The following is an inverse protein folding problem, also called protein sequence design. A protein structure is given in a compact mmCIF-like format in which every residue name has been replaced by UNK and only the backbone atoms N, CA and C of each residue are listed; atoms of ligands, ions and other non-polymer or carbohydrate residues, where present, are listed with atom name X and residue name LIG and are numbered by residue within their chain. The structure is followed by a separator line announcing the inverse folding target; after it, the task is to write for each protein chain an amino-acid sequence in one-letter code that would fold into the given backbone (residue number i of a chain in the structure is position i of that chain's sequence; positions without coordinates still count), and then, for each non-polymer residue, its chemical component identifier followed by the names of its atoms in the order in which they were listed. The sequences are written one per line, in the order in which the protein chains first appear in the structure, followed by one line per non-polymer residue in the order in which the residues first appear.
data_IF_963526802426
#
_entry.id   IF_963526802426
#
_cell.length_a   1.000
_cell.length_b   1.000
_cell.length_c   1.000
_cell.angle_alpha   90.00
_cell.angle_beta   90.00
_cell.angle_gamma   90.00
#
_symmetry.space_group_name_H-M   'P 1'
#
loop_
_entity.id
_entity.type
_entity.pdbx_description
1 polymer ?
#
# COMPACT_ATOMS: atom_id res chain seq x y z
N UNK A 1 1.60 19.32 7.54
CA UNK A 1 0.95 19.94 8.87
C UNK A 1 1.92 20.43 9.37
N UNK A 2 3.70 19.87 10.00
CA UNK A 2 4.24 20.92 10.81
C UNK A 2 4.45 22.10 10.28
N UNK A 3 5.15 21.86 8.59
CA UNK A 3 5.18 23.17 8.11
C UNK A 3 4.73 23.52 6.71
N UNK A 4 3.77 23.14 6.67
CA UNK A 4 2.28 23.20 5.50
C UNK A 4 0.90 22.86 6.84
N UNK A 5 -0.02 24.05 6.83
CA UNK A 5 -0.96 24.18 7.38
C UNK A 5 -1.93 23.13 6.28
N UNK A 6 -2.21 23.63 5.11
CA UNK A 6 -3.19 22.75 4.17
C UNK A 6 -3.14 21.50 4.35
N UNK A 7 -2.23 20.35 4.81
CA UNK A 7 -2.18 18.93 5.20
C UNK A 7 -2.96 18.88 6.97
N UNK A 8 -4.23 18.44 6.66
CA UNK A 8 -4.54 17.84 7.62
C UNK A 8 -4.09 17.48 8.81
N UNK A 9 -4.38 18.09 9.77
CA UNK A 9 -3.83 17.00 11.46
C UNK A 9 -3.93 15.22 10.97
N UNK A 10 -5.18 15.20 10.74
CA UNK A 10 -5.72 13.83 10.33
C UNK A 10 -5.04 12.70 8.74
N UNK A 11 -4.31 13.66 8.06
CA UNK A 11 -3.66 12.71 7.36
C UNK A 11 -2.09 11.01 7.49
N UNK A 12 -2.59 10.72 8.78
CA UNK A 12 -2.19 9.67 9.22
C UNK A 12 -2.24 8.37 8.02
N UNK A 13 -2.48 8.57 6.38
CA UNK A 13 -2.48 7.28 5.88
C UNK A 13 -1.06 6.32 5.85
N UNK A 14 -0.19 7.17 6.30
CA UNK A 14 1.37 6.52 5.93
C UNK A 14 1.33 5.62 7.69
N UNK A 15 1.18 6.08 8.34
CA UNK A 15 0.56 5.31 9.88
C UNK A 15 -0.28 3.88 9.59
N UNK A 16 -1.62 4.43 9.10
CA UNK A 16 -2.44 3.46 8.76
C UNK A 16 -1.91 2.20 7.93
N UNK A 17 -1.13 2.75 6.79
CA UNK A 17 -0.49 1.60 5.98
C UNK A 17 0.31 0.93 6.46
N UNK A 18 1.23 1.26 7.69
CA UNK A 18 2.28 0.61 8.63
C UNK A 18 1.62 -0.43 9.07
N UNK A 19 0.73 0.21 9.99
CA UNK A 19 -0.11 -0.18 11.38
C UNK A 19 -0.35 -1.80 11.05
N UNK A 20 -1.05 -2.37 10.01
CA UNK A 20 -1.36 -3.59 9.27
C UNK A 20 -0.31 -4.14 9.35
N UNK A 21 0.93 -4.11 9.23
CA UNK A 21 2.42 -4.81 9.31
C UNK A 21 2.23 -5.56 11.00
N UNK A 22 2.21 -4.08 11.65
CA UNK A 22 2.03 -5.01 13.22
C UNK A 22 0.69 -5.70 13.37
N UNK A 23 -0.06 -5.29 13.18
CA UNK A 23 -1.25 -6.29 13.34
C UNK A 23 -1.26 -7.46 13.05
N UNK A 24 -0.75 -7.40 11.85
CA UNK A 24 0.16 -9.14 11.54
C UNK A 24 0.92 -9.54 12.43
N UNK A 25 1.49 -9.34 12.91
CA UNK A 25 2.75 -9.55 13.31
C UNK A 25 2.34 -10.11 15.00
N UNK A 26 1.53 -9.15 15.55
CA UNK A 26 0.93 -9.29 16.83
C UNK A 26 -0.58 -9.87 17.01
N UNK A 27 -1.38 -10.25 16.11
CA UNK A 27 -2.49 -10.66 16.98
C UNK A 27 -3.03 -11.86 15.34
N UNK A 28 -2.22 -11.49 14.31
CA UNK A 28 -2.68 -12.72 12.93
C UNK A 28 -1.86 -13.39 12.63
N UNK A 29 -1.40 -14.34 13.28
CA UNK A 29 -0.72 -15.41 13.31
C UNK A 29 0.82 -15.07 12.97
N UNK A 30 0.98 -13.75 13.03
CA UNK A 30 2.49 -13.30 12.62
C UNK A 30 3.35 -13.80 11.20
N UNK A 31 4.26 -12.80 11.00
CA UNK A 31 5.12 -13.79 9.66
C UNK A 31 6.15 -15.14 9.85
N UNK A 32 5.99 -15.85 9.44
CA UNK A 32 6.86 -16.97 9.67
C UNK A 32 8.06 -17.17 8.94
N UNK A 33 8.00 -16.31 8.03
CA UNK A 33 9.31 -15.94 6.67
C UNK A 33 9.28 -14.72 6.27
N UNK A 34 10.79 -13.88 6.13
CA UNK A 34 10.70 -13.04 5.88
C UNK A 34 10.18 -12.68 4.76
N UNK A 35 10.40 -14.15 3.72
CA UNK A 35 9.58 -13.61 2.48
C UNK A 35 7.99 -13.50 2.36
N UNK A 36 7.45 -13.95 3.13
CA UNK A 36 5.79 -14.05 3.37
C UNK A 36 5.60 -12.29 4.02
N UNK A 37 6.40 -11.62 4.74
CA UNK A 37 6.73 -10.76 5.24
C UNK A 37 6.31 -9.46 3.56
N UNK A 38 7.59 -9.69 2.74
CA UNK A 38 7.69 -9.12 1.87
C UNK A 38 6.49 -8.88 1.08
N UNK A 39 6.22 -10.64 0.71
CA UNK A 39 4.65 -10.81 0.21
C UNK A 39 3.81 -9.61 0.18
N UNK A 40 3.81 -9.72 1.79
CA UNK A 40 2.14 -8.95 2.41
C UNK A 40 2.40 -7.74 1.76
N UNK A 41 3.75 -7.43 2.57
CA UNK A 41 4.07 -5.57 1.94
C UNK A 41 3.69 -5.23 0.43
N UNK A 42 4.20 -6.10 -0.71
CA UNK A 42 4.10 -6.02 -2.08
C UNK A 42 2.42 -5.90 -2.26
N UNK A 43 1.60 -6.89 -1.80
CA UNK A 43 0.44 -6.86 -2.02
C UNK A 43 -0.23 -5.56 -1.65
N UNK A 44 0.22 -5.17 0.05
CA UNK A 44 -0.57 -3.94 0.37
C UNK A 44 -0.16 -2.87 -0.34
N UNK A 45 0.95 -2.96 -0.55
CA UNK A 45 1.60 -1.19 -1.05
C UNK A 45 0.85 -1.19 -2.50
N UNK A 46 0.67 -1.88 -3.29
CA UNK A 46 0.16 -2.21 -4.84
C UNK A 46 -1.36 -1.46 -4.25
N UNK A 47 -2.31 -2.17 -3.61
CA UNK A 47 -3.69 -1.74 -3.18
C UNK A 47 -4.07 0.03 -2.96
N UNK A 48 -2.93 -0.04 -1.51
CA UNK A 48 -2.89 1.66 -1.31
C UNK A 48 -2.20 2.24 -2.20
N UNK A 49 -1.90 2.27 -3.33
CA UNK A 49 -1.27 2.80 -4.52
C UNK A 49 -2.62 3.17 -5.42
N UNK A 50 -2.90 1.82 -5.75
CA UNK A 50 -4.01 2.02 -6.38
C UNK A 50 -5.11 2.59 -5.87
N UNK A 51 -5.99 2.85 -4.84
CA UNK A 51 -6.66 3.33 -3.76
C UNK A 51 -6.18 4.87 -4.20
N UNK A 52 -5.11 5.03 -3.83
CA UNK A 52 -4.78 6.56 -3.55
C UNK A 52 -4.93 7.55 -5.36
N UNK A 53 -4.84 6.21 -5.87
CA UNK A 53 -4.75 6.95 -7.29
C UNK A 53 -6.33 6.93 -7.87
N UNK A 54 -7.57 6.19 -7.07
CA UNK A 54 -8.45 6.40 -7.47
C UNK A 54 -8.66 5.26 -8.08
N UNK A 55 -7.78 3.91 -8.31
CA UNK A 55 -8.40 3.17 -9.40
C UNK A 55 -9.16 2.28 -9.00
N UNK A 56 -10.08 1.41 -9.46
CA UNK A 56 -10.76 0.64 -9.13
C UNK A 56 -10.22 -0.88 -8.29
N UNK A 57 -10.29 -1.20 -7.33
CA UNK A 57 -9.15 -2.41 -6.93
C UNK A 57 -9.40 -3.78 -7.28
N UNK A 58 -11.00 -4.00 -7.98
CA UNK A 58 -10.71 -5.29 -7.98
C UNK A 58 -10.18 -5.49 -9.52
N UNK A 59 -10.66 -4.31 -10.44
CA UNK A 59 -9.97 -4.65 -11.48
C UNK A 59 -8.93 -4.74 -11.65
N UNK A 60 -8.04 -3.66 -10.33
CA UNK A 60 -6.43 -3.49 -10.32
C UNK A 60 -5.88 -4.92 -10.16
N UNK A 61 -6.72 -5.37 -9.20
CA UNK A 61 -6.01 -7.05 -8.86
C UNK A 61 -6.05 -7.82 -10.08
N UNK A 62 -7.62 -7.78 -10.73
CA UNK A 62 -7.54 -8.98 -11.87
C UNK A 62 -6.34 -8.43 -12.76
N UNK A 63 -6.29 -7.09 -13.23
CA UNK A 63 -4.97 -6.88 -14.41
C UNK A 63 -3.48 -7.12 -13.88
N UNK A 64 -3.48 -7.23 -12.20
CA UNK A 64 -2.02 -7.50 -11.88
C UNK A 64 -1.97 -8.97 -11.64
N UNK A 65 -2.94 -9.85 -11.70
CA UNK A 65 -2.73 -11.44 -12.09
C UNK A 65 -2.46 -11.42 -13.49
N UNK A 66 -3.26 -11.16 -14.11
CA UNK A 66 -3.05 -11.51 -15.84
C UNK A 66 -1.80 -10.61 -16.34
N UNK A 67 -0.75 -10.25 -15.79
CA UNK A 67 0.29 -9.67 -15.66
C UNK A 67 0.01 -8.09 -16.36
N UNK A 68 -0.45 -7.13 -16.42
CA UNK A 68 -0.90 -6.13 -16.62
C UNK A 68 -1.33 -5.38 -15.78
N UNK A 69 -0.35 -5.26 -14.66
CA UNK A 69 -0.67 -4.22 -13.69
C UNK A 69 -0.51 -2.71 -13.32
N UNK A 70 -1.38 -2.23 -13.40
CA UNK A 70 -1.46 -0.82 -12.90
C UNK A 70 -0.55 0.54 -12.61
N UNK A 71 0.60 0.67 -13.24
CA UNK A 71 1.32 1.19 -12.73
C UNK A 71 1.07 3.08 -12.79
N UNK A 72 1.75 3.70 -11.65
CA UNK A 72 1.64 5.69 -11.49
C UNK A 72 2.64 5.86 -12.50
N UNK A 73 2.21 6.82 -13.32
CA UNK A 73 2.97 8.12 -14.11
C UNK A 73 3.87 8.18 -13.05
N UNK A 74 5.38 7.85 -13.59
CA UNK A 74 6.29 8.16 -13.30
C UNK A 74 7.02 9.62 -13.32
N UNK A 75 6.71 10.67 -12.30
CA UNK A 75 6.76 11.78 -12.73
C UNK A 75 8.57 12.20 -13.42
N UNK A 76 9.47 11.24 -13.03
CA UNK A 76 10.58 11.46 -13.44
C UNK A 76 11.18 10.23 -13.84
N UNK A 77 10.80 9.47 -15.30
CA UNK A 77 11.06 8.05 -16.07
C UNK A 77 12.89 7.83 -15.58
N UNK A 78 13.13 6.36 -15.51
CA UNK A 78 14.76 6.29 -15.66
C UNK A 78 15.59 6.83 -16.06
#
# INVERSE_FOLDING_TARGET
FFHDLRVPFTNNQSEQDIRMIKVRQKISGCFRTLQGAKNFARIRSYLSTARKNGWNLLQSISQSMTGQPYLPEMLFPP
#
